data_IF_795688604897
#
_entry.id   IF_795688604897
#
_cell.length_a   1.000
_cell.length_b   1.000
_cell.length_c   1.000
_cell.angle_alpha   90.00
_cell.angle_beta   90.00
_cell.angle_gamma   90.00
#
_symmetry.space_group_name_H-M   'P 1'
#
loop_
_entity.id
_entity.type
_entity.pdbx_description
1 polymer ?
#
# COMPACT_ATOMS: atom_id res chain seq x y z
N UNK A 1 53.74 -47.09 -4.37
CA UNK A 1 52.48 -47.32 -4.43
C UNK A 1 52.10 -45.44 -3.58
N UNK A 2 50.91 -45.37 -4.31
CA UNK A 2 50.20 -44.68 -3.95
C UNK A 2 50.50 -42.96 -2.66
N UNK A 3 50.63 -41.82 -3.67
CA UNK A 3 50.82 -40.72 -3.08
C UNK A 3 49.37 -40.27 -2.57
N UNK A 4 49.40 -40.20 -1.11
CA UNK A 4 47.67 -39.31 -0.90
C UNK A 4 47.99 -38.05 -0.11
N UNK A 5 47.30 -37.27 -1.42
CA UNK A 5 47.49 -36.26 -1.24
C UNK A 5 46.28 -35.02 -0.34
N UNK A 6 46.44 -34.81 0.54
CA UNK A 6 45.55 -33.95 1.23
C UNK A 6 44.50 -32.88 0.46
N UNK A 7 43.73 -32.89 0.25
CA UNK A 7 42.70 -32.06 -0.01
C UNK A 7 41.37 -31.70 0.61
N UNK A 8 41.49 -30.51 1.37
CA UNK A 8 40.29 -29.91 1.52
C UNK A 8 40.35 -28.74 2.72
N UNK A 9 40.98 -27.70 2.49
CA UNK A 9 40.74 -26.43 3.27
C UNK A 9 41.02 -24.86 2.73
N UNK A 10 40.29 -24.83 1.72
CA UNK A 10 40.24 -23.70 1.08
C UNK A 10 39.01 -22.56 0.66
N UNK A 11 38.02 -23.17 0.18
CA UNK A 11 36.84 -23.19 -0.55
C UNK A 11 35.82 -22.38 0.59
N UNK A 12 36.26 -21.69 1.68
CA UNK A 12 35.18 -21.65 2.95
C UNK A 12 35.37 -20.10 3.49
N UNK A 13 36.46 -19.07 3.00
CA UNK A 13 36.94 -18.16 3.41
C UNK A 13 36.63 -16.57 2.63
N UNK A 14 36.92 -17.13 0.92
CA UNK A 14 36.72 -16.13 0.11
C UNK A 14 35.43 -16.04 -0.51
N UNK A 15 34.62 -17.06 -0.43
CA UNK A 15 33.19 -17.22 -0.83
C UNK A 15 32.18 -16.24 0.78
N UNK A 16 32.61 -16.17 1.63
CA UNK A 16 32.22 -16.16 3.28
C UNK A 16 31.91 -14.50 2.70
N UNK A 17 33.42 -13.69 2.39
CA UNK A 17 34.15 -12.33 2.48
C UNK A 17 33.35 -11.58 1.12
N UNK A 18 32.92 -13.15 0.49
CA UNK A 18 31.98 -12.29 -1.31
C UNK A 18 30.69 -11.79 -0.74
N UNK A 19 30.34 -12.83 -0.25
CA UNK A 19 28.79 -12.81 0.42
C UNK A 19 28.42 -11.38 1.06
N UNK A 20 29.32 -11.17 1.80
CA UNK A 20 29.37 -9.97 3.34
C UNK A 20 29.39 -8.83 2.38
N UNK A 21 30.58 -8.66 1.49
CA UNK A 21 30.88 -7.62 0.66
C UNK A 21 29.29 -7.34 -0.28
N UNK A 22 28.64 -7.83 -0.57
CA UNK A 22 27.66 -8.27 -1.49
C UNK A 22 25.89 -7.58 -0.85
N UNK A 23 26.24 -8.10 0.48
CA UNK A 23 25.06 -8.27 1.31
C UNK A 23 25.00 -6.01 1.56
N UNK A 24 26.30 -6.46 2.44
CA UNK A 24 26.76 -4.34 2.65
C UNK A 24 26.29 -3.70 1.45
N UNK A 25 26.48 -3.74 0.41
CA UNK A 25 26.32 -3.27 -1.03
C UNK A 25 24.62 -2.87 -1.34
N UNK A 26 24.03 -4.25 -0.51
CA UNK A 26 22.62 -3.95 -0.76
C UNK A 26 21.79 -3.47 0.13
N UNK A 27 22.49 -3.65 1.46
CA UNK A 27 21.86 -2.89 2.64
C UNK A 27 21.62 -1.24 2.34
N UNK A 28 23.37 -0.60 1.51
CA UNK A 28 23.73 0.69 1.44
C UNK A 28 22.98 1.01 0.85
N UNK A 29 22.28 0.00 -0.45
CA UNK A 29 21.17 0.64 -1.60
C UNK A 29 20.08 0.58 -1.17
N UNK A 30 19.51 -0.23 -0.14
CA UNK A 30 18.25 -0.57 0.18
C UNK A 30 18.00 1.45 1.79
N UNK A 31 18.79 1.75 1.95
CA UNK A 31 18.71 2.46 2.85
C UNK A 31 18.69 4.29 1.62
N UNK A 32 19.49 3.77 0.56
CA UNK A 32 19.13 4.98 -0.60
C UNK A 32 18.08 4.86 -1.03
N UNK A 33 17.55 3.93 -1.18
CA UNK A 33 15.93 3.63 -1.49
C UNK A 33 15.09 4.31 -0.77
N UNK A 34 15.14 4.19 0.06
CA UNK A 34 14.25 5.07 1.50
C UNK A 34 14.62 6.41 1.20
N UNK A 35 15.83 6.61 1.67
CA UNK A 35 16.54 8.12 1.40
C UNK A 35 15.57 8.79 -0.18
N UNK A 36 15.58 8.20 -1.25
CA UNK A 36 14.89 9.05 -2.31
C UNK A 36 13.34 8.60 -2.20
N UNK A 37 12.99 7.58 -1.79
CA UNK A 37 11.35 7.76 -1.07
C UNK A 37 10.76 9.15 -0.45
N UNK A 38 11.40 8.86 0.38
CA UNK A 38 11.41 10.52 1.58
C UNK A 38 11.36 11.83 0.82
N UNK A 39 12.15 11.83 0.17
CA UNK A 39 13.01 13.19 -0.77
C UNK A 39 11.38 13.17 -1.48
N UNK A 40 10.71 12.33 -2.28
CA UNK A 40 9.83 12.12 -3.43
C UNK A 40 7.92 12.71 -2.87
N UNK A 41 8.50 11.85 -1.91
CA UNK A 41 6.92 12.28 -0.72
C UNK A 41 5.86 13.60 -0.74
N UNK A 42 5.28 13.69 -0.40
CA UNK A 42 3.88 14.59 -0.87
C UNK A 42 4.88 15.15 0.61
N UNK A 43 4.82 16.45 1.12
CA UNK A 43 4.86 17.05 2.34
C UNK A 43 4.14 16.43 3.57
N UNK A 44 2.94 16.46 3.13
CA UNK A 44 1.66 16.46 4.40
C UNK A 44 2.11 15.09 4.54
N UNK A 45 2.38 14.27 3.77
CA UNK A 45 3.13 12.66 4.33
C UNK A 45 3.75 12.63 4.78
N UNK A 46 4.99 13.23 4.63
CA UNK A 46 6.24 13.56 4.73
C UNK A 46 6.59 13.99 6.46
N UNK A 47 5.72 15.21 6.44
CA UNK A 47 5.97 15.71 7.84
C UNK A 47 5.02 14.79 9.15
N UNK A 48 3.90 13.57 8.36
CA UNK A 48 3.60 12.74 9.91
C UNK A 48 4.66 11.73 9.67
N UNK A 49 4.99 11.37 9.07
CA UNK A 49 6.15 10.43 9.40
C UNK A 49 7.48 11.07 10.15
N UNK A 50 8.04 11.76 9.70
CA UNK A 50 9.14 12.36 10.48
C UNK A 50 8.59 13.33 12.01
N UNK A 51 7.25 13.36 12.36
CA UNK A 51 6.68 13.41 13.60
C UNK A 51 6.68 12.28 14.22
N UNK A 52 6.04 11.24 13.86
CA UNK A 52 6.39 10.21 14.53
C UNK A 52 7.22 9.10 14.65
N UNK A 53 8.87 9.60 13.75
CA UNK A 53 10.00 8.80 14.11
C UNK A 53 10.80 9.93 14.88
N UNK A 54 10.21 10.80 15.20
CA UNK A 54 10.97 11.55 15.85
C UNK A 54 12.68 12.49 15.51
N UNK A 55 12.75 12.47 14.16
CA UNK A 55 13.94 12.53 13.61
C UNK A 55 14.18 14.00 13.61
N UNK A 56 15.58 13.99 13.38
CA UNK A 56 16.26 15.48 13.76
C UNK A 56 16.00 16.69 12.35
N UNK A 57 15.94 17.81 13.22
CA UNK A 57 16.07 18.64 11.69
C UNK A 57 16.56 18.93 10.57
N UNK A 58 18.29 18.49 11.10
CA UNK A 58 19.06 18.33 10.29
C UNK A 58 18.63 17.13 8.95
N UNK A 59 17.85 15.94 9.53
CA UNK A 59 17.67 15.04 8.50
C UNK A 59 16.30 15.90 7.05
N UNK A 60 15.28 16.66 8.36
CA UNK A 60 14.34 17.54 7.50
C UNK A 60 15.02 18.55 6.56
N UNK A 61 15.84 19.14 7.17
CA UNK A 61 16.55 20.29 6.45
C UNK A 61 17.08 19.66 4.77
N UNK A 62 17.66 17.90 4.97
CA UNK A 62 18.40 17.74 4.33
C UNK A 62 17.64 17.04 3.21
N UNK A 63 16.39 16.54 3.44
CA UNK A 63 15.30 16.20 2.54
C UNK A 63 14.64 17.50 1.56
N UNK A 64 14.51 18.60 2.20
CA UNK A 64 14.11 19.67 1.53
C UNK A 64 15.16 20.23 0.17
N UNK A 65 16.27 20.81 1.53
CA UNK A 65 17.36 20.69 0.15
C UNK A 65 17.26 19.71 -0.68
N UNK A 66 17.42 18.53 -0.73
CA UNK A 66 17.47 17.74 -1.70
C UNK A 66 16.54 17.70 -3.09
N UNK A 67 15.21 17.84 -1.98
CA UNK A 67 13.86 18.58 -3.46
C UNK A 67 13.84 19.81 -3.90
N UNK A 68 14.57 20.91 -3.66
CA UNK A 68 15.16 21.72 -4.69
C UNK A 68 16.14 22.15 -5.54
N UNK A 69 16.90 20.77 -5.87
CA UNK A 69 18.08 20.87 -6.55
C UNK A 69 17.44 20.21 -7.73
N UNK A 70 17.46 20.88 -9.04
CA UNK A 70 17.23 20.93 -10.35
C UNK A 70 17.44 19.61 -10.94
N UNK A 71 19.20 19.76 -10.92
CA UNK A 71 20.07 19.10 -11.15
C UNK A 71 20.26 17.39 -10.85
N UNK A 72 19.60 16.59 -11.99
CA UNK A 72 19.62 14.84 -11.31
C UNK A 72 20.88 14.58 -10.37
N UNK A 73 22.45 15.12 -11.08
CA UNK A 73 23.37 14.78 -10.42
C UNK A 73 23.36 15.63 -8.96
N UNK A 74 23.29 16.41 -8.87
CA UNK A 74 23.32 17.34 -7.47
C UNK A 74 22.04 16.31 -6.53
N UNK A 75 20.62 16.32 -6.76
CA UNK A 75 19.94 15.03 -6.17
C UNK A 75 20.59 14.00 -5.61
N UNK A 76 20.87 13.05 -6.81
CA UNK A 76 21.31 12.22 -6.25
C UNK A 76 22.35 11.97 -5.43
N UNK A 77 23.22 12.81 -5.55
CA UNK A 77 24.50 13.30 -4.46
C UNK A 77 24.20 13.52 -3.11
N UNK A 78 23.14 14.54 -3.26
CA UNK A 78 22.25 14.92 -1.58
C UNK A 78 21.64 14.11 -1.73
N UNK A 79 20.62 12.74 -1.63
CA UNK A 79 20.24 11.89 -1.50
C UNK A 79 20.90 10.54 -1.02
N UNK A 80 22.33 10.49 -1.32
CA UNK A 80 23.02 9.68 -0.92
C UNK A 80 23.90 9.70 0.24
N UNK A 81 24.11 11.63 0.62
CA UNK A 81 24.42 12.39 2.20
C UNK A 81 23.21 11.98 2.77
N UNK A 82 21.83 11.95 2.60
CA UNK A 82 20.91 11.81 3.30
C UNK A 82 20.86 10.20 3.43
N UNK A 83 21.44 9.52 2.78
CA UNK A 83 21.11 8.07 3.07
C UNK A 83 22.64 7.37 3.75
N UNK A 84 23.49 8.21 4.47
CA UNK A 84 24.73 7.98 5.38
C UNK A 84 24.16 8.98 6.60
N UNK A 85 23.41 9.88 6.53
CA UNK A 85 22.61 10.55 7.89
C UNK A 85 21.21 9.13 8.22
N UNK A 86 20.88 8.46 7.56
CA UNK A 86 19.57 7.59 7.64
C UNK A 86 20.34 6.55 8.73
N UNK A 87 21.52 6.20 7.88
CA UNK A 87 22.40 4.92 9.04
C UNK A 87 22.64 4.95 10.36
N UNK A 88 22.45 6.40 10.79
CA UNK A 88 22.68 6.86 12.65
C UNK A 88 21.37 6.33 13.51
N UNK A 89 20.32 6.18 12.60
CA UNK A 89 19.15 6.23 13.53
C UNK A 89 18.15 4.87 13.56
N UNK A 90 16.97 4.47 14.04
CA UNK A 90 16.47 3.13 13.73
C UNK A 90 15.85 3.48 12.40
N UNK A 91 16.57 2.71 11.58
CA UNK A 91 16.09 2.75 10.24
C UNK A 91 14.72 1.14 10.02
N UNK A 92 14.33 0.77 11.18
CA UNK A 92 13.21 -0.22 11.14
C UNK A 92 12.21 0.18 11.40
N UNK A 93 12.13 1.60 12.55
CA UNK A 93 11.30 2.47 12.91
C UNK A 93 10.98 3.40 11.59
N UNK A 94 11.82 3.72 11.09
CA UNK A 94 11.44 4.87 9.95
C UNK A 94 10.53 4.13 8.62
N UNK A 95 11.34 2.95 8.43
CA UNK A 95 10.62 1.36 7.54
C UNK A 95 8.81 0.94 7.84
N UNK A 96 8.93 1.04 9.41
CA UNK A 96 7.51 1.19 9.37
C UNK A 96 6.84 2.50 9.18
N UNK A 97 7.23 3.00 9.64
CA UNK A 97 6.32 4.35 9.87
C UNK A 97 5.88 4.93 8.03
N UNK A 98 6.79 4.55 7.12
CA UNK A 98 6.86 4.82 5.55
C UNK A 98 5.68 3.74 5.18
N UNK A 99 5.69 2.42 5.76
CA UNK A 99 5.07 1.47 5.35
C UNK A 99 3.58 1.28 6.01
N UNK A 100 3.12 1.23 7.26
CA UNK A 100 2.21 1.74 7.76
C UNK A 100 1.25 2.23 7.07
N UNK A 101 0.72 3.81 6.86
CA UNK A 101 0.61 4.63 5.67
C UNK A 101 0.23 4.00 4.49
N UNK A 102 0.95 3.02 3.88
CA UNK A 102 0.57 2.83 2.17
C UNK A 102 -0.43 1.25 2.60
N UNK A 103 -0.32 0.49 3.56
CA UNK A 103 -1.01 -0.66 3.85
C UNK A 103 -2.51 -0.45 3.92
N UNK A 104 -2.12 0.95 5.02
CA UNK A 104 -3.74 1.37 4.88
C UNK A 104 -4.28 2.05 3.76
N UNK A 105 -3.42 2.67 2.94
CA UNK A 105 -4.25 3.23 1.75
C UNK A 105 -4.12 2.25 0.92
N UNK A 106 -3.83 0.90 0.34
CA UNK A 106 -4.10 -0.59 -0.22
C UNK A 106 -5.10 -0.77 0.30
N UNK A 107 -5.71 -1.56 1.92
CA UNK A 107 -6.63 -1.56 2.39
C UNK A 107 -7.52 -1.02 2.15
N UNK A 108 -7.61 0.10 2.49
CA UNK A 108 -9.23 0.89 2.07
C UNK A 108 -9.11 1.34 0.57
N UNK A 109 -8.20 1.12 -0.42
CA UNK A 109 -8.57 1.01 -2.11
C UNK A 109 -8.92 -0.11 -2.17
N UNK A 110 -8.78 -1.74 -1.91
CA UNK A 110 -8.96 -3.09 -2.29
C UNK A 110 -10.36 -2.85 -1.35
N UNK A 111 -10.76 -2.24 -0.06
CA UNK A 111 -12.23 -1.77 0.46
C UNK A 111 -12.94 -1.03 -0.43
N UNK A 112 -12.84 -0.02 -1.30
CA UNK A 112 -13.65 0.55 -2.07
C UNK A 112 -13.90 -0.32 -3.12
N UNK A 113 -12.88 -1.10 -4.11
CA UNK A 113 -13.15 -1.99 -5.21
C UNK A 113 -13.91 -2.50 -4.74
N UNK A 114 -13.73 -3.56 -3.62
CA UNK A 114 -15.34 -4.40 -3.31
C UNK A 114 -16.58 -3.81 -2.91
N UNK A 115 -16.34 -2.91 -2.28
CA UNK A 115 -17.78 -1.87 -2.41
C UNK A 115 -18.22 -1.56 -3.76
N UNK A 116 -17.22 -1.59 -5.01
CA UNK A 116 -18.01 -0.99 -6.13
C UNK A 116 -18.18 -2.04 -6.70
N UNK A 117 -17.53 -3.49 -7.11
CA UNK A 117 -18.27 -4.95 -7.00
C UNK A 117 -19.59 -5.45 -6.32
N UNK A 118 -19.70 -5.14 -5.34
CA UNK A 118 -20.87 -5.11 -5.04
C UNK A 118 -22.44 -4.43 -5.48
N UNK A 119 -22.07 -3.65 -5.20
CA UNK A 119 -22.74 -2.32 -6.26
C UNK A 119 -23.13 -2.64 -7.51
N UNK A 120 -21.96 -2.96 -8.44
CA UNK A 120 -22.11 -3.47 -9.88
C UNK A 120 -22.70 -5.08 -9.67
N UNK A 121 -22.43 -5.97 -8.77
CA UNK A 121 -23.15 -6.66 -8.89
C UNK A 121 -24.66 -6.88 -8.49
N UNK A 122 -25.22 -6.41 -7.56
CA UNK A 122 -26.40 -5.68 -7.16
C UNK A 122 -26.81 -5.39 -8.43
N UNK A 123 -26.80 -4.81 -9.48
CA UNK A 123 -26.93 -3.97 -9.88
C UNK A 123 -26.97 -4.71 -11.38
N UNK A 124 -26.50 -5.62 -11.32
CA UNK A 124 -26.79 -6.87 -12.46
C UNK A 124 -27.58 -7.83 -12.71
N UNK A 125 -27.12 -8.38 -11.23
CA UNK A 125 -27.53 -9.61 -11.21
C UNK A 125 -29.25 -9.69 -9.91
N UNK A 126 -29.20 -8.40 -9.43
CA UNK A 126 -30.12 -7.92 -8.54
C UNK A 126 -30.67 -9.51 -7.66
N UNK A 127 -32.12 -10.30 -7.32
CA UNK A 127 -32.02 -11.17 -6.61
C UNK A 127 -31.51 -12.03 -6.13
N UNK A 128 -30.48 -12.65 -6.86
CA UNK A 128 -29.58 -13.86 -6.63
C UNK A 128 -28.15 -12.95 -5.10
N UNK A 129 -27.79 -11.85 -6.23
CA UNK A 129 -26.58 -11.24 -5.08
C UNK A 129 -27.38 -10.53 -3.86
N UNK A 130 -28.45 -10.26 -3.74
CA UNK A 130 -29.44 -9.89 -2.63
C UNK A 130 -29.61 -10.87 -1.64
N UNK A 131 -29.70 -12.27 -2.28
CA UNK A 131 -29.97 -13.24 -1.05
C UNK A 131 -28.86 -13.67 -0.67
N UNK A 132 -27.22 -13.71 -1.78
CA UNK A 132 -25.55 -13.46 -1.38
C UNK A 132 -25.90 -12.56 0.12
N UNK A 133 -26.02 -11.12 0.22
CA UNK A 133 -25.53 -10.05 0.66
C UNK A 133 -26.52 -10.38 2.31
N UNK A 134 -27.78 -10.76 2.21
CA UNK A 134 -28.56 -11.32 3.21
C UNK A 134 -28.36 -12.12 3.65
N UNK A 135 -27.61 -13.55 3.09
CA UNK A 135 -26.77 -14.43 3.89
C UNK A 135 -25.83 -14.38 4.72
N UNK A 136 -25.13 -13.27 4.48
CA UNK A 136 -23.96 -12.67 4.96
C UNK A 136 -24.30 -11.66 6.42
N UNK A 137 -25.41 -10.81 5.94
CA UNK A 137 -26.04 -9.78 6.75
C UNK A 137 -27.48 -9.87 6.74
N UNK A 138 -27.82 -10.97 8.45
CA UNK A 138 -29.14 -10.72 8.56
C UNK A 138 -30.33 -9.58 8.96
N UNK A 139 -29.55 -8.51 8.91
CA UNK A 139 -30.31 -7.28 9.20
C UNK A 139 -31.03 -6.51 8.42
N UNK A 140 -30.96 -6.76 7.03
CA UNK A 140 -31.27 -5.78 6.21
C UNK A 140 -32.84 -6.31 5.89
N UNK A 141 -33.47 -5.23 5.06
CA UNK A 141 -34.83 -4.93 4.69
C UNK A 141 -34.47 -5.58 2.80
N UNK A 142 -34.91 -6.69 2.18
CA UNK A 142 -34.78 -6.71 1.27
C UNK A 142 -35.22 -6.40 0.20
N UNK A 143 -37.16 -5.83 0.67
CA UNK A 143 -37.51 -4.86 -0.18
C UNK A 143 -37.34 -3.70 -0.47
N UNK A 144 -36.29 -2.97 0.74
CA UNK A 144 -35.73 -1.82 0.20
C UNK A 144 -34.68 -1.87 -0.73
N UNK A 145 -33.65 -2.74 -0.45
CA UNK A 145 -32.64 -2.85 -1.44
C UNK A 145 -33.08 -3.41 -2.79
N UNK A 146 -33.85 -4.06 -2.97
CA UNK A 146 -34.67 -4.31 -4.07
C UNK A 146 -35.46 -3.14 -5.05
N UNK A 147 -35.91 -1.83 -4.39
CA UNK A 147 -36.20 -0.82 -4.94
C UNK A 147 -35.09 0.21 -5.04
N UNK A 148 -34.45 0.05 -4.63
CA UNK A 148 -33.29 0.49 -4.89
C UNK A 148 -32.43 0.16 -5.97
N UNK A 149 -32.45 -0.66 -6.13
CA UNK A 149 -31.40 -1.83 -7.54
C UNK A 149 -32.25 -1.03 -8.62
N UNK A 150 -33.75 -1.36 -8.17
CA UNK A 150 -34.88 -1.22 -9.80
C UNK A 150 -34.56 0.77 -10.12
N UNK A 151 -34.41 1.10 -8.81
CA UNK A 151 -34.23 2.70 -8.96
C UNK A 151 -33.01 3.27 -9.94
N UNK A 152 -31.84 2.45 -9.09
CA UNK A 152 -30.27 2.65 -10.26
C UNK A 152 -30.39 2.06 -11.38
N UNK A 153 -31.18 1.31 -12.06
CA UNK A 153 -30.89 0.31 -12.80
C UNK A 153 -32.01 1.96 -13.92
N UNK A 154 -33.15 2.19 -13.40
CA UNK A 154 -33.52 2.89 -14.38
C UNK A 154 -33.16 4.41 -14.32
N UNK A 155 -32.06 4.66 -13.74
CA UNK A 155 -31.86 6.04 -13.22
C UNK A 155 -30.38 5.73 -14.68
N UNK A 156 -29.69 4.75 -14.48
CA UNK A 156 -28.79 4.26 -15.92
C UNK A 156 -29.40 4.16 -17.12
N UNK A 157 -30.49 3.66 -17.49
CA UNK A 157 -31.05 3.49 -18.47
C UNK A 157 -31.69 4.92 -19.02
N UNK A 158 -31.97 5.95 -18.25
CA UNK A 158 -32.17 6.90 -18.83
C UNK A 158 -31.13 7.79 -18.44
N UNK A 159 -30.14 7.98 -18.68
CA UNK A 159 -28.86 8.66 -18.08
C UNK A 159 -28.52 9.70 -17.37
N UNK A 160 -29.45 9.39 -16.11
CA UNK A 160 -29.84 10.27 -14.94
C UNK A 160 -28.60 10.53 -14.46
N UNK A 161 -28.41 11.58 -13.15
CA UNK A 161 -27.49 11.21 -12.32
C UNK A 161 -27.68 10.12 -11.46
N UNK A 162 -26.38 9.35 -11.13
CA UNK A 162 -26.71 7.79 -10.45
C UNK A 162 -26.59 8.08 -8.60
N UNK A 163 -27.57 8.71 -8.48
CA UNK A 163 -28.26 9.10 -6.49
C UNK A 163 -28.28 7.79 -6.34
N UNK A 164 -29.01 6.76 -6.91
CA UNK A 164 -29.44 5.90 -6.10
C UNK A 164 -28.45 4.62 -6.20
N UNK A 165 -27.61 4.85 -6.90
CA UNK A 165 -26.21 3.90 -7.02
C UNK A 165 -24.83 4.45 -6.02
N UNK A 166 -24.81 5.79 -5.93
CA UNK A 166 -24.46 6.10 -4.63
C UNK A 166 -24.52 6.13 -3.38
N UNK A 167 -25.98 6.19 -3.43
CA UNK A 167 -26.89 5.37 -1.74
C UNK A 167 -26.88 4.18 -1.44
N UNK A 168 -26.75 2.89 -3.00
CA UNK A 168 -26.24 1.55 -2.64
C UNK A 168 -24.64 1.81 -2.36
N UNK A 169 -23.99 2.56 -2.40
CA UNK A 169 -22.52 1.97 -2.11
C UNK A 169 -22.73 2.66 -0.58
N UNK A 170 -23.22 3.98 -0.47
CA UNK A 170 -23.36 4.46 1.01
C UNK A 170 -24.11 3.03 1.62
N UNK A 171 -24.63 2.59 1.54
CA UNK A 171 -25.07 1.58 2.48
C UNK A 171 -24.68 0.24 2.47
N UNK A 172 -23.90 -0.36 1.13
CA UNK A 172 -22.65 -1.00 1.68
C UNK A 172 -21.08 -0.79 2.40
N UNK A 173 -21.25 0.49 2.58
CA UNK A 173 -19.89 0.91 2.97
C UNK A 173 -20.44 1.02 4.40
N UNK A 174 -21.82 1.19 5.04
CA UNK A 174 -22.51 0.90 6.43
C UNK A 174 -22.14 -0.45 6.65
N UNK A 175 -22.57 -1.26 5.60
CA UNK A 175 -22.63 -2.81 6.31
C UNK A 175 -21.03 -3.35 6.18
N UNK A 176 -20.18 -3.06 5.83
CA UNK A 176 -18.80 -3.36 5.41
C UNK A 176 -17.88 -2.88 6.65
N UNK A 177 -18.07 -1.49 7.34
CA UNK A 177 -18.28 -1.01 8.35
C UNK A 177 -18.66 -2.26 9.80
N UNK A 178 -19.38 -2.50 10.08
CA UNK A 178 -20.14 -3.65 11.07
C UNK A 178 -19.63 -4.13 11.13
N UNK A 179 -19.28 -5.37 9.55
CA UNK A 179 -18.62 -6.90 8.99
C UNK A 179 -18.21 -6.50 7.99
N UNK A 180 -16.84 -6.97 7.90
CA UNK A 180 -16.28 -6.82 6.68
C UNK A 180 -16.72 -7.72 5.51
N UNK A 181 -16.96 -7.30 4.34
CA UNK A 181 -17.77 -8.04 3.49
C UNK A 181 -16.98 -8.93 2.80
N UNK A 182 -17.56 -10.09 1.89
CA UNK A 182 -16.30 -11.32 1.40
C UNK A 182 -16.02 -10.42 -0.08
N UNK A 183 -15.56 -10.89 -0.37
CA UNK A 183 -15.09 -10.86 -2.02
C UNK A 183 -16.61 -11.06 -2.72
N UNK A 184 -16.66 -10.13 -3.89
CA UNK A 184 -18.48 -9.84 -4.68
C UNK A 184 -18.08 -10.80 -5.05
N UNK A 185 -19.86 -11.62 -5.77
CA UNK A 185 -19.96 -12.55 -6.29
C UNK A 185 -19.53 -11.93 -7.78
N UNK A 186 -19.18 -12.98 -8.58
CA UNK A 186 -18.77 -12.48 -9.97
C UNK A 186 -20.22 -12.17 -10.49
N UNK A 187 -20.29 -11.33 -11.47
CA UNK A 187 -21.23 -11.10 -12.15
C UNK A 187 -21.26 -12.27 -13.18
N UNK A 188 -22.19 -13.02 -13.66
CA UNK A 188 -22.61 -14.43 -14.23
C UNK A 188 -22.70 -13.43 -15.94
#
# INVERSE_FOLDING_TARGET
MASQKPEGKGASIDAVEEISKSQRKREAHDVFLLARELVEMKPSTLKKILSSVNLDEDISFEIAKARKMKSHGARKRETQFLSKQLRQIDLDLLRMAIEQPKEFALAESLRQHRLESWRDALIANGDSVVNQLCATNSSFDRQQLRQMIRNARREAAHNKPPATSRSLFRLLAGIDQQQALPAAPEAS
#
